data_IF_885942432516
#
_entry.id   IF_885942432516
#
_cell.length_a   1.000
_cell.length_b   1.000
_cell.length_c   1.000
_cell.angle_alpha   90.00
_cell.angle_beta   90.00
_cell.angle_gamma   90.00
#
_symmetry.space_group_name_H-M   'P 1'
#
loop_
_entity.id
_entity.type
_entity.pdbx_description
1 polymer ?
#
# COMPACT_ATOMS: atom_id res chain seq x y z
N UNK A 1 -19.34 -33.70 -22.36
CA UNK A 1 -20.30 -34.93 -22.10
C UNK A 1 -20.24 -35.81 -23.22
N UNK A 2 -20.17 -36.80 -23.34
CA UNK A 2 -19.87 -37.90 -24.65
C UNK A 2 -20.90 -38.02 -25.70
N UNK A 3 -20.71 -37.37 -26.95
CA UNK A 3 -21.90 -37.33 -27.92
C UNK A 3 -22.29 -38.49 -28.60
N UNK A 4 -21.41 -39.57 -28.19
CA UNK A 4 -21.73 -40.75 -29.03
C UNK A 4 -22.43 -41.67 -28.02
N UNK A 5 -22.22 -41.39 -26.62
CA UNK A 5 -23.00 -41.89 -25.57
C UNK A 5 -24.38 -41.36 -25.58
N UNK A 6 -24.75 -40.29 -25.67
CA UNK A 6 -26.02 -39.79 -26.12
C UNK A 6 -26.63 -40.42 -27.63
N UNK A 7 -25.78 -40.80 -28.22
CA UNK A 7 -26.08 -41.87 -29.53
C UNK A 7 -26.45 -43.07 -29.22
N UNK A 8 -25.98 -43.68 -27.73
CA UNK A 8 -26.07 -44.62 -27.55
C UNK A 8 -24.92 -45.93 -28.82
N UNK A 9 -23.91 -45.11 -28.59
CA UNK A 9 -22.78 -45.82 -29.59
C UNK A 9 -21.59 -45.60 -28.83
N UNK A 10 -21.41 -45.39 -27.71
CA UNK A 10 -20.01 -45.43 -27.22
C UNK A 10 -19.77 -46.89 -26.63
N UNK A 11 -18.70 -47.41 -26.87
CA UNK A 11 -18.43 -48.58 -26.13
C UNK A 11 -17.77 -48.67 -25.03
N UNK A 12 -16.61 -47.60 -24.18
CA UNK A 12 -16.03 -47.06 -23.61
C UNK A 12 -16.53 -47.27 -21.96
N UNK A 13 -18.03 -46.87 -21.63
CA UNK A 13 -18.36 -47.19 -20.45
C UNK A 13 -18.03 -46.15 -19.42
N UNK A 14 -17.67 -46.80 -18.04
CA UNK A 14 -17.04 -45.88 -17.22
C UNK A 14 -15.59 -45.09 -17.83
N UNK A 15 -15.14 -45.63 -18.38
CA UNK A 15 -13.55 -45.56 -18.67
C UNK A 15 -13.24 -44.18 -20.07
N UNK A 16 -15.00 -43.81 -20.56
CA UNK A 16 -14.91 -42.92 -21.49
C UNK A 16 -13.98 -41.36 -21.11
N UNK A 17 -13.75 -40.70 -21.65
CA UNK A 17 -12.59 -39.31 -21.10
C UNK A 17 -13.81 -38.25 -21.30
N UNK A 18 -14.65 -38.69 -21.91
CA UNK A 18 -15.68 -37.78 -21.95
C UNK A 18 -17.42 -37.88 -20.79
N UNK A 19 -17.53 -37.40 -19.61
CA UNK A 19 -18.89 -37.57 -18.71
C UNK A 19 -20.35 -38.27 -19.46
N UNK A 20 -20.39 -39.64 -18.99
CA UNK A 20 -21.52 -39.88 -19.53
C UNK A 20 -23.04 -39.72 -18.57
N UNK A 21 -22.60 -38.66 -17.68
CA UNK A 21 -23.60 -38.70 -16.81
C UNK A 21 -23.79 -39.60 -15.50
N UNK A 22 -24.35 -39.48 -14.58
CA UNK A 22 -25.05 -40.40 -13.09
C UNK A 22 -26.76 -40.52 -13.22
N UNK A 23 -26.96 -41.99 -12.78
CA UNK A 23 -28.38 -42.35 -12.73
C UNK A 23 -28.39 -41.65 -11.41
N UNK A 24 -29.67 -41.30 -11.19
CA UNK A 24 -30.53 -40.28 -9.84
C UNK A 24 -31.81 -41.22 -10.10
N UNK A 25 -31.82 -41.40 -8.76
CA UNK A 25 -33.39 -42.13 -8.69
C UNK A 25 -34.39 -40.86 -8.48
N UNK A 26 -35.39 -40.96 -9.54
CA UNK A 26 -36.59 -39.38 -9.60
C UNK A 26 -36.70 -38.85 -8.00
N UNK A 27 -37.11 -39.65 -6.84
CA UNK A 27 -37.01 -39.00 -5.96
C UNK A 27 -36.20 -38.08 -5.33
N UNK A 28 -34.75 -38.49 -5.76
CA UNK A 28 -33.81 -37.76 -5.50
C UNK A 28 -33.73 -35.86 -6.56
N UNK A 29 -34.59 -36.18 -7.24
CA UNK A 29 -34.06 -34.71 -7.73
C UNK A 29 -34.85 -33.68 -6.84
N UNK A 30 -34.29 -32.38 -7.01
CA UNK A 30 -35.21 -31.21 -6.74
C UNK A 30 -35.30 -30.67 -7.76
N UNK A 31 -36.62 -29.74 -7.63
CA UNK A 31 -36.97 -28.73 -8.53
C UNK A 31 -35.57 -27.55 -8.93
N UNK A 32 -35.34 -27.46 -9.55
CA UNK A 32 -34.53 -26.28 -10.31
C UNK A 32 -34.41 -25.11 -10.15
N UNK A 33 -34.08 -24.35 -9.47
CA UNK A 33 -34.23 -22.83 -8.90
C UNK A 33 -33.20 -22.15 -10.05
N UNK A 34 -33.80 -21.21 -11.02
CA UNK A 34 -32.63 -20.50 -11.71
C UNK A 34 -31.90 -19.14 -10.85
N UNK A 35 -30.78 -18.63 -11.03
CA UNK A 35 -30.21 -18.09 -10.26
C UNK A 35 -30.94 -15.83 -10.95
N UNK A 36 -31.32 -15.44 -9.71
CA UNK A 36 -31.85 -14.23 -10.11
C UNK A 36 -30.96 -13.33 -9.88
N UNK A 37 -30.61 -12.78 -11.23
CA UNK A 37 -29.53 -11.79 -11.36
C UNK A 37 -30.32 -10.42 -10.77
N UNK A 38 -29.55 -9.44 -10.18
CA UNK A 38 -29.33 -8.22 -9.76
C UNK A 38 -28.17 -7.10 -9.85
N UNK A 39 -28.64 -6.10 -10.28
CA UNK A 39 -27.30 -5.07 -10.58
C UNK A 39 -26.45 -5.13 -8.85
N UNK A 40 -27.57 -5.08 -7.88
CA UNK A 40 -26.57 -5.78 -6.51
C UNK A 40 -25.51 -6.94 -6.63
N UNK A 41 -25.76 -7.55 -7.53
CA UNK A 41 -24.78 -8.77 -7.77
C UNK A 41 -23.30 -8.30 -8.68
N UNK A 42 -23.35 -6.75 -8.89
CA UNK A 42 -22.31 -6.40 -9.60
C UNK A 42 -21.14 -6.55 -8.57
N UNK A 43 -19.51 -7.24 -9.23
CA UNK A 43 -18.74 -7.43 -8.23
C UNK A 43 -18.64 -8.61 -7.37
N UNK A 44 -19.84 -9.60 -7.43
CA UNK A 44 -19.70 -10.90 -7.15
C UNK A 44 -18.48 -11.94 -8.54
N UNK A 45 -18.59 -12.57 -7.67
CA UNK A 45 -17.14 -14.12 -8.23
C UNK A 45 -18.63 -14.93 -8.62
N UNK A 46 -18.35 -15.37 -9.88
CA UNK A 46 -19.40 -16.44 -10.85
C UNK A 46 -18.45 -17.57 -11.89
N UNK A 47 -19.17 -18.30 -12.36
CA UNK A 47 -19.03 -19.20 -13.16
C UNK A 47 -19.37 -18.51 -14.62
N UNK A 48 -18.95 -18.33 -15.49
CA UNK A 48 -19.52 -17.73 -16.90
C UNK A 48 -18.74 -18.88 -18.24
N UNK A 49 -19.49 -18.64 -18.99
CA UNK A 49 -19.48 -19.61 -20.34
C UNK A 49 -18.20 -18.97 -21.19
N UNK A 50 -16.75 -19.10 -21.83
CA UNK A 50 -15.93 -18.38 -22.62
C UNK A 50 -16.48 -18.70 -23.97
N UNK A 51 -16.27 -17.90 -24.66
CA UNK A 51 -16.27 -17.21 -26.37
C UNK A 51 -15.66 -18.37 -26.73
N UNK A 52 -14.24 -18.56 -26.05
CA UNK A 52 -13.03 -19.32 -26.64
C UNK A 52 -13.28 -20.81 -26.98
N UNK A 53 -13.93 -21.18 -26.33
CA UNK A 53 -14.24 -22.70 -26.29
C UNK A 53 -15.67 -22.84 -25.63
N UNK A 54 -16.81 -23.12 -26.70
CA UNK A 54 -18.26 -23.02 -26.33
C UNK A 54 -18.35 -24.68 -25.18
N UNK A 55 -18.94 -24.01 -24.17
CA UNK A 55 -19.61 -25.47 -23.65
C UNK A 55 -18.43 -25.22 -22.30
N UNK A 56 -17.66 -24.59 -21.90
CA UNK A 56 -16.07 -24.18 -21.03
C UNK A 56 -16.98 -23.20 -20.25
N UNK A 57 -17.15 -23.76 -18.75
CA UNK A 57 -17.35 -22.73 -17.68
C UNK A 57 -15.72 -22.51 -17.29
N UNK A 58 -15.45 -20.52 -16.76
CA UNK A 58 -14.59 -20.30 -16.39
C UNK A 58 -14.84 -19.07 -15.31
N UNK A 59 -14.28 -19.27 -14.05
CA UNK A 59 -14.06 -18.74 -13.03
C UNK A 59 -14.30 -17.31 -13.84
N UNK A 60 -14.93 -16.17 -13.34
CA UNK A 60 -15.43 -14.33 -13.92
C UNK A 60 -15.74 -13.49 -13.06
N UNK A 61 -15.85 -12.35 -12.86
CA UNK A 61 -16.43 -11.38 -11.99
C UNK A 61 -17.67 -10.86 -12.70
N UNK A 62 -18.61 -10.61 -12.20
CA UNK A 62 -19.63 -9.54 -12.44
C UNK A 62 -19.34 -8.32 -12.48
N UNK A 63 -19.15 -7.77 -13.99
CA UNK A 63 -18.38 -6.06 -14.10
C UNK A 63 -19.75 -4.85 -14.04
N UNK A 64 -21.29 -5.48 -14.79
CA UNK A 64 -22.29 -4.83 -15.05
C UNK A 64 -23.49 -5.70 -15.34
N UNK A 65 -24.57 -5.58 -15.18
CA UNK A 65 -25.97 -6.18 -15.34
C UNK A 65 -26.89 -5.25 -15.48
N UNK A 66 -27.37 -5.39 -16.69
CA UNK A 66 -28.55 -5.19 -17.37
C UNK A 66 -29.74 -5.37 -17.12
N UNK A 67 -30.66 -5.30 -16.45
CA UNK A 67 -32.06 -6.06 -15.90
C UNK A 67 -32.72 -6.08 -17.12
N UNK A 68 -32.93 -4.64 -18.22
CA UNK A 68 -33.67 -4.83 -19.25
C UNK A 68 -33.51 -5.52 -20.72
N UNK A 69 -32.30 -5.79 -20.53
CA UNK A 69 -31.41 -6.28 -21.72
C UNK A 69 -31.61 -7.54 -21.29
N UNK A 70 -31.34 -8.52 -19.73
CA UNK A 70 -31.04 -9.61 -19.10
C UNK A 70 -29.46 -10.19 -19.42
N UNK A 71 -28.57 -9.00 -19.50
CA UNK A 71 -27.26 -9.35 -20.38
C UNK A 71 -26.31 -9.10 -19.39
N UNK A 72 -25.49 -9.44 -19.12
CA UNK A 72 -24.28 -9.27 -17.99
C UNK A 72 -23.17 -9.18 -19.11
N UNK A 73 -22.49 -7.72 -18.23
CA UNK A 73 -20.63 -8.18 -18.25
C UNK A 73 -19.78 -8.87 -17.85
N UNK A 74 -19.09 -9.46 -17.96
CA UNK A 74 -18.34 -10.36 -17.11
C UNK A 74 -16.99 -10.58 -17.90
N UNK A 75 -15.81 -10.46 -16.73
CA UNK A 75 -14.73 -10.26 -16.99
C UNK A 75 -14.18 -11.57 -16.14
N UNK A 76 -13.30 -12.36 -16.94
CA UNK A 76 -12.27 -13.90 -16.49
C UNK A 76 -11.86 -13.21 -15.79
N UNK A 77 -11.34 -14.34 -14.73
CA UNK A 77 -10.00 -14.36 -13.67
C UNK A 77 -8.35 -14.24 -14.74
N UNK A 78 -8.92 -15.37 -15.15
CA UNK A 78 -7.74 -16.21 -15.80
C UNK A 78 -6.45 -14.47 -16.69
N UNK A 79 -7.40 -13.91 -18.10
CA UNK A 79 -6.99 -13.28 -19.16
C UNK A 79 -7.70 -12.15 -18.64
N UNK A 80 -8.33 -11.41 -17.95
CA UNK A 80 -8.35 -10.48 -17.74
C UNK A 80 -9.52 -10.12 -19.11
N UNK A 81 -9.93 -10.93 -19.71
CA UNK A 81 -10.94 -10.41 -21.45
C UNK A 81 -12.66 -10.41 -20.45
N UNK A 82 -13.21 -9.09 -21.47
CA UNK A 82 -14.61 -9.19 -21.01
C UNK A 82 -15.50 -9.87 -21.90
N UNK A 83 -16.77 -10.11 -21.53
CA UNK A 83 -17.80 -11.19 -22.71
C UNK A 83 -19.38 -10.62 -21.85
N UNK A 84 -20.01 -10.07 -23.21
CA UNK A 84 -21.30 -10.05 -22.79
C UNK A 84 -22.28 -11.10 -22.63
N UNK A 85 -22.42 -11.88 -21.46
CA UNK A 85 -23.29 -12.96 -21.41
C UNK A 85 -25.13 -12.97 -21.65
N UNK A 86 -25.06 -13.91 -21.71
CA UNK A 86 -26.94 -13.88 -20.93
C UNK A 86 -27.14 -14.86 -19.63
N UNK A 87 -28.40 -14.35 -18.89
CA UNK A 87 -28.30 -15.01 -17.63
C UNK A 87 -28.36 -16.61 -17.51
N UNK A 88 -27.98 -17.31 -18.71
CA UNK A 88 -28.20 -18.67 -18.82
C UNK A 88 -26.95 -18.95 -18.93
N UNK A 89 -25.96 -18.32 -19.32
CA UNK A 89 -24.78 -18.50 -19.53
C UNK A 89 -23.85 -17.96 -18.41
N UNK A 90 -23.91 -17.47 -17.20
CA UNK A 90 -23.68 -17.22 -15.96
C UNK A 90 -24.23 -17.76 -14.57
N UNK A 91 -23.36 -18.43 -14.02
CA UNK A 91 -24.06 -19.08 -12.38
C UNK A 91 -23.22 -18.72 -11.52
N UNK A 92 -23.71 -18.32 -9.96
CA UNK A 92 -23.39 -17.67 -9.17
C UNK A 92 -22.51 -18.78 -8.62
N UNK A 93 -21.22 -18.46 -7.93
CA UNK A 93 -19.87 -19.40 -7.12
C UNK A 93 -20.68 -19.73 -5.69
N UNK A 94 -21.75 -19.09 -5.65
CA UNK A 94 -22.40 -20.07 -4.44
C UNK A 94 -22.00 -21.35 -4.13
N UNK A 95 -21.77 -22.08 -5.10
CA UNK A 95 -21.78 -23.53 -5.00
C UNK A 95 -20.06 -24.13 -4.83
N UNK A 96 -19.62 -23.49 -5.42
CA UNK A 96 -17.95 -23.46 -5.69
C UNK A 96 -17.41 -23.06 -4.00
N UNK A 97 -17.70 -21.98 -3.29
CA UNK A 97 -17.17 -21.89 -1.81
C UNK A 97 -18.07 -23.14 -1.50
N UNK A 98 -17.52 -24.23 -1.15
CA UNK A 98 -17.68 -24.93 0.03
C UNK A 98 -17.41 -24.87 1.23
N UNK A 99 -18.35 -23.76 1.92
CA UNK A 99 -18.52 -23.14 3.02
C UNK A 99 -18.53 -25.01 3.75
N UNK A 100 -17.27 -25.01 4.95
CA UNK A 100 -17.80 -25.59 5.87
C UNK A 100 -19.45 -25.60 6.55
N UNK A 101 -20.60 -25.61 5.76
CA UNK A 101 -21.78 -25.64 6.97
C UNK A 101 -22.05 -27.31 6.58
N UNK A 102 -21.30 -27.43 7.90
CA UNK A 102 -21.97 -28.86 8.56
C UNK A 102 -23.77 -28.92 8.39
N UNK A 103 -23.97 -29.63 7.00
CA UNK A 103 -25.41 -30.04 7.23
C UNK A 103 -25.70 -31.62 8.31
N UNK A 104 -26.14 -30.77 9.37
CA UNK A 104 -26.76 -31.53 10.44
C UNK A 104 -27.98 -32.93 10.17
N UNK A 105 -27.16 -33.67 9.01
CA UNK A 105 -27.97 -35.12 9.18
C UNK A 105 -27.52 -35.99 10.02
N UNK A 106 -27.82 -35.95 11.05
CA UNK A 106 -28.19 -37.26 12.42
C UNK A 106 -28.45 -38.74 10.78
N UNK A 107 -27.13 -39.32 10.87
CA UNK A 107 -27.38 -40.37 10.26
C UNK A 107 -26.33 -41.36 11.33
N UNK A 108 -27.09 -42.30 12.72
CA UNK A 108 -26.63 -43.15 13.46
C UNK A 108 -26.37 -44.52 12.24
N UNK A 109 -25.18 -44.56 12.80
CA UNK A 109 -24.65 -45.86 12.23
C UNK A 109 -23.62 -46.91 13.60
N UNK A 110 -24.35 -47.45 14.08
CA UNK A 110 -23.71 -48.32 15.39
C UNK A 110 -22.06 -49.42 14.01
N UNK A 111 -21.09 -49.30 14.60
CA UNK A 111 -20.25 -50.29 14.92
C UNK A 111 -19.26 -50.25 16.01
N UNK A 112 -19.25 -51.45 17.16
CA UNK A 112 -18.62 -51.35 18.27
C UNK A 112 -17.56 -52.38 18.73
N UNK A 113 -16.76 -51.68 18.53
CA UNK A 113 -15.38 -52.37 19.42
C UNK A 113 -14.90 -51.65 20.40
N UNK A 114 -14.74 -51.14 21.68
CA UNK A 114 -13.92 -51.92 22.61
C UNK A 114 -12.59 -52.32 23.18
N UNK A 115 -12.14 -50.99 23.68
CA UNK A 115 -10.67 -50.97 24.35
C UNK A 115 -11.51 -50.13 26.16
N UNK A 116 -11.46 -50.90 26.95
CA UNK A 116 -11.21 -50.68 27.90
C UNK A 116 -9.77 -49.58 28.64
N UNK A 117 -10.01 -48.55 29.45
CA UNK A 117 -9.31 -48.47 30.72
C UNK A 117 -9.29 -46.83 31.58
N UNK A 118 -9.61 -46.80 32.41
CA UNK A 118 -9.57 -45.45 33.42
C UNK A 118 -8.97 -44.10 33.49
N UNK A 119 -9.96 -43.54 34.03
CA UNK A 119 -10.78 -42.74 34.94
C UNK A 119 -9.24 -41.35 35.14
N UNK A 120 -9.50 -40.36 35.18
CA UNK A 120 -8.98 -39.50 36.15
C UNK A 120 -10.05 -38.35 36.68
N UNK A 121 -10.65 -38.09 37.47
CA UNK A 121 -11.87 -37.02 37.87
C UNK A 121 -10.80 -35.65 37.62
N UNK A 122 -11.36 -34.71 37.31
CA UNK A 122 -11.22 -33.25 37.23
C UNK A 122 -12.52 -32.28 37.14
N UNK A 123 -12.69 -31.68 38.57
CA UNK A 123 -13.78 -31.67 38.60
C UNK A 123 -14.26 -29.92 36.71
N UNK A 124 -15.87 -30.30 37.16
CA UNK A 124 -16.23 -28.29 36.73
C UNK A 124 -16.51 -27.50 35.79
N UNK A 125 -17.67 -28.81 34.70
CA UNK A 125 -18.37 -27.87 34.09
C UNK A 125 -19.34 -26.87 34.93
N UNK A 126 -19.53 -25.41 35.07
CA UNK A 126 -19.97 -24.97 35.06
C UNK A 126 -20.52 -23.54 33.43
N UNK A 127 -21.12 -24.24 32.31
CA UNK A 127 -21.33 -23.51 31.19
C UNK A 127 -22.75 -22.32 31.91
N UNK A 128 -22.50 -21.47 31.42
CA UNK A 128 -23.53 -20.62 31.58
C UNK A 128 -22.32 -18.87 31.85
N UNK A 129 -22.11 -18.02 31.14
CA UNK A 129 -22.82 -17.01 30.26
C UNK A 129 -22.75 -16.24 29.21
N UNK A 130 -22.12 -16.81 27.88
CA UNK A 130 -21.47 -16.55 26.71
C UNK A 130 -23.20 -16.43 25.69
N UNK A 131 -23.99 -17.38 25.90
CA UNK A 131 -25.00 -17.88 24.90
C UNK A 131 -26.42 -16.49 25.11
N UNK A 132 -25.74 -15.37 25.97
CA UNK A 132 -27.06 -14.39 26.35
C UNK A 132 -26.18 -13.27 25.35
N UNK A 133 -25.45 -12.93 25.01
CA UNK A 133 -25.38 -11.57 23.48
C UNK A 133 -25.25 -12.12 22.24
N UNK A 134 -26.83 -11.64 21.34
CA UNK A 134 -27.33 -12.18 20.06
C UNK A 134 -25.49 -12.61 19.73
N UNK A 135 -26.39 -13.51 18.22
CA UNK A 135 -25.04 -13.45 17.01
C UNK A 135 -24.25 -12.68 16.96
N UNK A 136 -23.13 -11.93 17.16
CA UNK A 136 -22.45 -10.38 16.52
C UNK A 136 -21.48 -11.70 15.66
N UNK A 137 -22.61 -11.50 14.28
CA UNK A 137 -21.97 -12.02 13.13
C UNK A 137 -20.73 -11.36 12.50
N UNK A 138 -20.29 -10.00 13.44
CA UNK A 138 -19.37 -8.97 12.72
C UNK A 138 -17.97 -9.87 13.55
N UNK A 139 -18.27 -10.38 15.08
CA UNK A 139 -17.14 -10.18 15.61
C UNK A 139 -16.43 -11.53 15.06
N UNK A 140 -17.53 -12.74 14.45
CA UNK A 140 -16.94 -14.03 13.89
C UNK A 140 -16.37 -13.61 12.53
N UNK A 141 -16.77 -12.95 12.05
CA UNK A 141 -15.74 -12.02 10.35
C UNK A 141 -14.49 -11.75 11.11
N UNK A 142 -14.63 -11.04 12.29
CA UNK A 142 -12.84 -10.17 12.19
C UNK A 142 -11.98 -11.04 12.70
N UNK A 143 -12.32 -12.02 13.51
CA UNK A 143 -11.44 -13.09 14.40
C UNK A 143 -11.28 -14.23 13.55
N UNK A 144 -11.32 -14.38 11.69
CA UNK A 144 -10.87 -15.46 11.20
C UNK A 144 -9.99 -15.71 10.96
N UNK A 145 -8.59 -15.07 11.70
CA UNK A 145 -7.24 -15.83 12.03
C UNK A 145 -7.52 -16.54 13.58
N UNK A 146 -8.16 -16.10 14.59
CA UNK A 146 -8.24 -16.99 15.37
C UNK A 146 -8.83 -18.83 15.55
N UNK A 147 -9.46 -18.92 14.17
CA UNK A 147 -9.96 -20.45 13.91
C UNK A 147 -8.54 -20.76 13.52
N UNK A 148 -7.37 -20.71 13.26
CA UNK A 148 -6.25 -21.12 13.10
C UNK A 148 -4.82 -20.89 14.30
N UNK A 149 -5.67 -20.39 15.16
CA UNK A 149 -4.77 -19.65 16.54
C UNK A 149 -5.12 -19.47 17.56
N UNK A 150 -5.10 -20.68 18.59
CA UNK A 150 -5.88 -21.50 20.00
C UNK A 150 -5.85 -20.02 20.82
N UNK A 151 -6.77 -18.80 20.29
CA UNK A 151 -6.85 -17.57 21.14
C UNK A 151 -5.59 -17.17 21.44
N UNK A 152 -4.57 -17.43 21.04
CA UNK A 152 -3.51 -16.25 21.24
C UNK A 152 -3.29 -15.06 20.63
N UNK A 153 -4.12 -14.54 19.62
CA UNK A 153 -3.71 -13.65 19.36
C UNK A 153 -4.95 -12.27 19.66
N UNK A 154 -6.22 -13.44 19.82
CA UNK A 154 -7.37 -12.31 20.65
C UNK A 154 -6.95 -11.99 22.51
N UNK A 155 -5.86 -12.65 22.57
CA UNK A 155 -5.23 -12.41 23.52
C UNK A 155 -4.16 -11.60 24.37
N UNK A 156 -3.45 -11.81 22.70
CA UNK A 156 -2.77 -10.71 23.05
C UNK A 156 -3.13 -8.98 22.45
N UNK A 157 -4.18 -9.00 21.56
CA UNK A 157 -5.26 -7.73 21.95
C UNK A 157 -5.45 -7.41 22.10
N UNK A 158 -6.45 -8.40 23.11
CA UNK A 158 -7.02 -7.73 24.59
C UNK A 158 -5.88 -7.10 25.84
N UNK A 159 -4.64 -7.34 25.55
CA UNK A 159 -3.46 -7.40 26.43
C UNK A 159 -3.18 -5.59 26.08
N UNK A 160 -2.68 -5.65 24.41
CA UNK A 160 -2.86 -4.16 23.98
C UNK A 160 -4.15 -3.32 24.06
N UNK A 161 -4.99 -3.74 24.45
CA UNK A 161 -6.22 -2.71 25.11
C UNK A 161 -7.11 -2.67 23.93
N UNK A 162 -7.49 -3.89 23.04
CA UNK A 162 -8.35 -4.06 21.93
C UNK A 162 -9.68 -4.00 22.63
N UNK A 163 -10.71 -3.74 22.45
CA UNK A 163 -12.00 -3.76 23.01
C UNK A 163 -13.20 -3.65 21.47
N UNK A 164 -14.30 -4.04 21.79
CA UNK A 164 -15.06 -4.74 20.43
C UNK A 164 -15.91 -3.16 20.31
N UNK A 165 -15.66 -2.61 19.07
CA UNK A 165 -16.13 -1.38 18.78
C UNK A 165 -14.97 -0.32 19.12
N UNK A 166 -13.88 -0.26 19.45
CA UNK A 166 -12.88 0.98 20.03
C UNK A 166 -11.62 0.28 19.52
N UNK A 167 -10.76 1.56 19.09
CA UNK A 167 -9.48 1.58 18.27
C UNK A 167 -8.65 0.30 19.25
N UNK A 168 -7.44 -0.10 18.66
CA UNK A 168 -6.70 -1.03 19.15
C UNK A 168 -5.84 0.42 20.30
N UNK A 169 -5.58 0.17 21.51
CA UNK A 169 -4.55 1.03 22.64
C UNK A 169 -5.03 1.08 23.82
N UNK A 170 -4.43 1.46 24.84
CA UNK A 170 -4.68 1.52 26.14
C UNK A 170 -5.99 2.48 26.41
N UNK A 171 -6.25 3.17 25.60
CA UNK A 171 -7.41 4.43 25.79
C UNK A 171 -7.94 4.24 24.25
N UNK A 172 -7.76 3.06 23.54
CA UNK A 172 -8.78 3.37 22.28
C UNK A 172 -8.59 4.15 21.23
N UNK A 173 -6.91 4.49 20.89
CA UNK A 173 -6.59 5.29 20.37
C UNK A 173 -6.42 4.49 18.69
N UNK A 174 -6.74 3.92 18.79
CA UNK A 174 -6.61 2.81 17.37
C UNK A 174 -7.61 3.79 15.94
N UNK A 175 -7.41 3.45 15.03
CA UNK A 175 -7.99 3.67 13.96
C UNK A 175 -9.43 2.74 13.85
N UNK A 176 -10.65 2.95 14.13
CA UNK A 176 -11.76 2.73 13.93
C UNK A 176 -12.47 2.33 11.88
N UNK A 177 -11.85 3.18 11.78
CA UNK A 177 -12.10 3.58 10.12
C UNK A 177 -11.48 2.68 9.46
N UNK A 178 -11.79 1.75 8.15
CA UNK A 178 -10.56 1.36 7.32
C UNK A 178 -10.09 2.37 6.38
N UNK A 179 -9.07 1.97 6.13
CA UNK A 179 -8.29 2.82 5.49
C UNK A 179 -8.93 2.80 3.90
N UNK A 180 -9.04 4.23 3.39
CA UNK A 180 -9.62 4.07 1.90
C UNK A 180 -9.07 3.59 1.08
N UNK A 181 -9.26 2.84 0.31
CA UNK A 181 -8.26 2.41 -0.98
C UNK A 181 -8.80 3.33 -1.95
N UNK A 182 -7.97 4.24 -2.49
CA UNK A 182 -8.40 4.54 -3.81
C UNK A 182 -7.27 4.50 -4.91
N UNK A 183 -7.68 3.32 -6.14
CA UNK A 183 -6.76 2.83 -7.18
C UNK A 183 -6.98 4.12 -8.09
N UNK A 184 -5.65 4.39 -8.11
CA UNK A 184 -5.15 5.20 -8.82
C UNK A 184 -5.25 4.62 -10.98
N UNK A 185 -5.41 5.45 -11.63
CA UNK A 185 -4.98 5.10 -13.04
C UNK A 185 -4.02 4.54 -13.40
N UNK A 186 -4.23 3.47 -14.57
CA UNK A 186 -2.71 2.75 -14.65
C UNK A 186 -1.33 3.46 -15.30
N UNK A 187 -0.58 3.88 -14.76
CA UNK A 187 0.55 4.17 -15.00
C UNK A 187 0.62 6.04 -14.35
N UNK A 188 -0.28 6.05 -13.64
CA UNK A 188 0.35 7.12 -12.42
C UNK A 188 1.12 7.00 -11.51
N UNK A 189 1.99 7.59 -10.91
CA UNK A 189 2.68 7.44 -9.76
C UNK A 189 1.95 7.98 -8.65
N UNK A 190 2.40 7.13 -7.10
CA UNK A 190 1.66 7.69 -6.17
C UNK A 190 1.89 9.50 -5.79
N UNK A 191 3.08 9.92 -6.54
CA UNK A 191 3.14 11.18 -6.16
C UNK A 191 1.90 12.33 -6.70
N UNK A 192 0.79 11.70 -7.93
CA UNK A 192 -0.13 12.02 -8.15
C UNK A 192 -1.34 12.00 -7.41
N UNK A 193 -1.11 11.19 -6.63
CA UNK A 193 -2.64 10.83 -5.53
C UNK A 193 -2.14 12.33 -4.77
N UNK A 194 -0.88 12.09 -4.04
CA UNK A 194 -0.36 13.30 -2.88
C UNK A 194 -0.98 14.65 -3.44
N UNK A 195 -0.40 15.08 -4.31
CA UNK A 195 -0.54 16.25 -5.50
C UNK A 195 -1.96 16.54 -5.64
N UNK A 196 -2.47 15.61 -5.80
CA UNK A 196 -4.49 16.12 -6.08
C UNK A 196 -5.43 15.98 -4.57
N UNK A 197 -4.63 15.92 -3.56
CA UNK A 197 -5.02 16.20 -2.44
C UNK A 197 -4.12 17.33 -1.70
N UNK A 198 -2.95 17.84 -2.13
CA UNK A 198 -2.74 19.44 -2.06
C UNK A 198 -3.67 20.10 -2.65
N UNK A 199 -3.93 20.14 -4.17
CA UNK A 199 -4.90 20.54 -4.91
C UNK A 199 -6.11 21.09 -4.13
N UNK A 200 -7.03 20.14 -3.59
CA UNK A 200 -8.22 19.73 -3.34
C UNK A 200 -8.28 20.59 -1.73
N UNK A 201 -7.33 20.62 -1.59
CA UNK A 201 -6.79 21.18 0.34
C UNK A 201 -6.99 23.03 -0.07
N UNK A 202 -6.41 22.96 -1.65
CA UNK A 202 -6.05 24.56 -1.69
C UNK A 202 -7.38 25.25 -2.03
N UNK A 203 -8.27 24.52 -2.81
CA UNK A 203 -9.40 25.17 -3.39
C UNK A 203 -10.43 25.34 -2.10
N UNK A 204 -10.20 24.66 -1.22
CA UNK A 204 -11.05 24.96 0.11
C UNK A 204 -10.93 25.86 0.75
N UNK A 205 -9.80 26.43 1.00
CA UNK A 205 -9.17 27.95 1.52
C UNK A 205 -9.77 28.96 0.35
N UNK A 206 -11.24 29.58 0.50
CA UNK A 206 -11.20 30.99 0.91
C UNK A 206 -11.10 31.60 -1.06
N UNK A 207 -11.79 31.18 -2.08
CA UNK A 207 -12.00 32.60 -2.87
C UNK A 207 -13.06 33.79 -2.44
N UNK A 208 -12.10 34.60 -1.46
CA UNK A 208 -12.63 35.88 -0.98
C UNK A 208 -12.94 36.87 -2.68
N UNK A 209 -13.76 36.94 -3.52
CA UNK A 209 -13.96 37.69 -4.66
C UNK A 209 -13.36 38.56 -4.50
N UNK A 210 -11.99 39.47 -4.87
CA UNK A 210 -11.42 40.49 -4.86
C UNK A 210 -11.74 41.08 -6.42
N UNK A 211 -12.82 42.12 -6.34
CA UNK A 211 -13.57 43.10 -6.99
C UNK A 211 -11.81 43.59 -8.46
N UNK A 212 -11.29 42.96 -8.82
CA UNK A 212 -10.69 43.01 -9.88
C UNK A 212 -10.50 42.44 -11.57
N UNK A 213 -11.25 43.65 -12.41
CA UNK A 213 -11.42 42.82 -13.41
C UNK A 213 -10.91 41.67 -14.37
N UNK A 214 -11.33 40.81 -15.26
CA UNK A 214 -10.62 39.48 -15.53
C UNK A 214 -9.27 39.70 -16.59
N UNK A 215 -8.93 41.10 -16.89
CA UNK A 215 -7.41 41.50 -17.72
C UNK A 215 -6.62 42.02 -16.59
N UNK A 216 -6.85 42.21 -15.34
CA UNK A 216 -5.85 42.52 -14.45
C UNK A 216 -5.23 41.63 -14.21
N UNK A 217 -5.79 39.95 -13.30
CA UNK A 217 -6.32 39.10 -13.21
C UNK A 217 -5.54 38.10 -14.18
N UNK A 218 -5.70 37.69 -15.26
CA UNK A 218 -4.98 37.14 -16.42
C UNK A 218 -3.18 37.65 -16.48
N UNK A 219 -3.11 39.00 -16.64
CA UNK A 219 -1.70 39.38 -16.73
C UNK A 219 -0.63 39.51 -15.38
N UNK A 220 -1.62 39.14 -14.17
CA UNK A 220 -0.95 38.48 -12.79
C UNK A 220 -0.36 37.19 -13.25
N UNK A 221 -1.47 36.29 -13.18
CA UNK A 221 -1.16 34.71 -13.95
C UNK A 221 -0.11 34.61 -14.62
N UNK A 222 -0.52 35.40 -15.73
CA UNK A 222 1.16 35.87 -17.01
C UNK A 222 2.10 35.42 -16.64
N UNK A 223 1.92 36.49 -15.62
CA UNK A 223 3.38 37.27 -14.52
C UNK A 223 4.02 35.81 -14.14
N UNK A 224 3.26 35.31 -13.17
CA UNK A 224 3.78 34.49 -12.27
C UNK A 224 4.28 32.76 -12.73
N UNK A 225 3.34 32.88 -14.15
CA UNK A 225 3.92 31.77 -15.17
C UNK A 225 5.18 31.89 -15.72
N UNK A 226 5.44 33.33 -16.11
CA UNK A 226 6.83 33.57 -16.38
C UNK A 226 8.08 33.33 -15.60
N UNK A 227 7.39 33.63 -14.26
CA UNK A 227 8.54 33.66 -13.11
C UNK A 227 8.98 32.26 -12.70
N UNK A 228 7.59 31.35 -12.97
CA UNK A 228 7.92 29.92 -12.30
C UNK A 228 8.89 29.62 -13.95
N UNK A 229 8.75 30.22 -14.83
CA UNK A 229 9.68 29.25 -16.04
C UNK A 229 11.15 29.67 -16.04
N UNK A 230 11.25 30.82 -15.85
CA UNK A 230 12.79 31.50 -14.65
C UNK A 230 12.80 30.89 -14.12
N UNK A 231 12.32 30.45 -13.09
CA UNK A 231 12.75 29.96 -11.76
C UNK A 231 13.15 27.91 -12.31
N UNK A 232 12.67 27.68 -13.13
CA UNK A 232 12.67 26.36 -13.72
C UNK A 232 14.10 26.65 -14.71
N UNK A 233 14.04 27.64 -15.17
CA UNK A 233 15.64 27.45 -16.69
C UNK A 233 16.79 28.14 -15.51
N UNK A 234 16.47 28.45 -14.47
CA UNK A 234 17.17 28.97 -13.22
C UNK A 234 17.84 27.72 -12.26
N UNK A 235 16.98 26.77 -12.33
CA UNK A 235 17.42 25.17 -11.48
C UNK A 235 18.79 24.44 -12.32
N UNK A 236 19.36 24.42 -11.83
CA UNK A 236 20.73 23.34 -12.22
C UNK A 236 20.39 22.55 -12.92
N UNK A 237 19.93 22.09 -14.26
CA UNK A 237 19.75 20.91 -14.67
C UNK A 237 20.64 19.64 -14.81
N UNK A 238 20.54 18.45 -14.78
CA UNK A 238 21.15 17.45 -14.48
C UNK A 238 22.71 17.90 -15.46
N UNK A 239 22.00 18.60 -16.48
CA UNK A 239 23.25 18.72 -17.97
C UNK A 239 24.26 19.61 -17.90
N UNK A 240 23.76 20.95 -16.81
CA UNK A 240 24.76 21.88 -16.33
C UNK A 240 25.84 21.33 -15.19
N UNK A 241 25.30 20.66 -14.81
CA UNK A 241 26.26 19.12 -13.81
C UNK A 241 27.37 18.76 -14.33
N UNK A 242 26.89 17.97 -15.39
CA UNK A 242 28.18 17.37 -16.40
C UNK A 242 28.82 18.22 -17.03
N UNK A 243 28.33 19.38 -17.64
CA UNK A 243 28.88 20.51 -17.77
C UNK A 243 29.76 20.88 -17.31
N UNK A 244 29.73 21.52 -16.01
CA UNK A 244 30.88 21.69 -14.78
C UNK A 244 31.74 21.03 -14.78
N UNK A 245 31.25 19.18 -14.21
CA UNK A 245 32.17 18.45 -14.26
C UNK A 245 33.21 17.88 -15.53
N UNK A 246 32.86 18.18 -16.88
CA UNK A 246 33.71 18.30 -17.87
C UNK A 246 34.29 19.39 -17.99
N UNK A 247 33.76 20.92 -17.47
CA UNK A 247 34.96 21.80 -17.95
C UNK A 247 35.78 22.16 -16.37
N UNK A 248 35.84 21.14 -15.62
CA UNK A 248 36.73 20.87 -14.38
C UNK A 248 37.99 19.58 -14.79
N UNK A 249 36.99 19.51 -15.58
CA UNK A 249 38.28 17.99 -15.97
C UNK A 249 39.26 18.30 -17.06
N UNK A 250 38.67 19.38 -17.90
CA UNK A 250 39.74 20.00 -18.65
C UNK A 250 40.81 21.17 -18.34
N UNK A 251 40.42 21.43 -17.50
CA UNK A 251 41.26 22.30 -16.72
C UNK A 251 42.33 21.44 -15.32
N UNK A 252 42.32 20.38 -15.33
CA UNK A 252 43.03 19.86 -14.79
C UNK A 252 43.85 19.44 -15.72
N UNK A 253 44.10 18.99 -16.71
CA UNK A 253 44.54 18.73 -17.98
C UNK A 253 45.51 19.72 -18.56
N UNK A 254 44.90 20.54 -18.87
CA UNK A 254 45.77 21.65 -19.90
C UNK A 254 46.62 22.50 -18.68
N UNK A 255 47.81 22.31 -18.62
CA UNK A 255 48.78 23.30 -17.36
C UNK A 255 49.28 24.41 -18.56
N UNK A 256 48.82 25.24 -18.17
CA UNK A 256 49.12 27.05 -18.87
C UNK A 256 48.79 28.05 -17.91
N UNK A 257 49.97 28.64 -16.86
CA UNK A 257 50.07 29.44 -16.12
C UNK A 257 49.26 30.72 -16.95
N UNK A 258 48.57 31.65 -16.46
CA UNK A 258 48.62 33.37 -16.79
C UNK A 258 46.97 33.55 -16.25
N UNK A 259 47.61 34.76 -15.03
CA UNK A 259 47.18 35.76 -14.71
C UNK A 259 45.45 35.98 -14.03
N UNK A 260 45.95 35.83 -12.73
CA UNK A 260 45.20 37.17 -11.74
C UNK A 260 45.10 38.41 -12.46
N UNK A 261 43.63 38.35 -13.27
CA UNK A 261 42.99 39.93 -13.70
C UNK A 261 42.21 40.36 -12.22
N UNK A 262 42.54 40.76 -11.52
CA UNK A 262 41.94 41.59 -10.58
C UNK A 262 40.62 42.22 -11.01
N UNK A 263 39.29 41.92 -10.85
CA UNK A 263 38.38 42.86 -10.88
C UNK A 263 38.15 43.84 -9.64
N UNK A 264 38.63 44.50 -9.06
CA UNK A 264 38.29 45.94 -8.00
C UNK A 264 37.05 45.59 -7.59
N UNK A 265 36.75 45.28 -6.63
CA UNK A 265 35.17 45.01 -5.57
C UNK A 265 35.27 45.32 -4.42
N UNK A 266 35.47 46.53 -3.66
CA UNK A 266 35.15 47.30 -2.56
C UNK A 266 34.96 46.38 -1.41
N UNK A 267 36.26 46.47 0.18
CA UNK A 267 35.93 46.04 0.80
C UNK A 267 34.68 45.37 1.48
N UNK A 268 33.96 44.42 1.94
CA UNK A 268 33.19 44.48 2.56
C UNK A 268 32.81 43.18 3.09
N UNK A 269 33.34 42.85 4.81
CA UNK A 269 33.83 41.48 5.20
C UNK A 269 32.72 40.52 4.32
N UNK A 270 32.49 39.54 4.55
CA UNK A 270 31.31 37.99 3.78
C UNK A 270 30.78 38.07 5.83
N UNK A 271 29.46 38.62 4.98
CA UNK A 271 28.44 38.51 6.38
C UNK A 271 28.36 37.47 5.77
N UNK A 272 28.47 36.40 7.38
CA UNK A 272 28.00 34.55 7.21
C UNK A 272 26.37 35.63 7.65
N UNK A 273 26.06 35.28 6.68
CA UNK A 273 24.04 35.61 6.92
C UNK A 273 24.01 34.29 8.00
N UNK A 274 22.67 34.91 8.47
CA UNK A 274 22.34 33.67 9.49
C UNK A 274 21.91 32.64 9.31
N UNK A 275 21.36 32.45 7.06
CA UNK A 275 21.09 31.66 6.62
C UNK A 275 22.15 30.80 6.20
N UNK A 276 23.49 31.10 6.10
CA UNK A 276 24.48 30.05 6.43
C UNK A 276 24.48 29.40 8.03
N UNK A 277 23.94 29.58 8.52
CA UNK A 277 24.34 29.19 10.12
C UNK A 277 23.45 27.93 9.97
N UNK A 278 22.37 28.15 9.26
CA UNK A 278 20.75 27.17 9.67
C UNK A 278 21.68 25.97 8.38
N UNK A 279 21.73 26.50 6.91
CA UNK A 279 22.65 25.51 6.49
C UNK A 279 23.85 24.32 7.37
N UNK A 280 24.18 24.84 7.74
CA UNK A 280 25.32 24.04 8.73
C UNK A 280 24.60 23.38 9.82
N UNK A 281 23.71 23.98 10.37
CA UNK A 281 22.88 23.21 11.55
C UNK A 281 22.24 21.99 10.84
N UNK A 282 21.72 22.31 9.40
CA UNK A 282 20.81 20.84 8.63
C UNK A 282 21.62 20.18 8.63
N UNK A 283 22.86 20.22 7.86
CA UNK A 283 24.01 19.68 7.44
C UNK A 283 24.60 18.53 8.63
N UNK A 284 24.40 19.66 10.27
CA UNK A 284 24.80 18.43 10.98
C UNK A 284 23.78 17.90 11.40
N UNK A 285 22.70 18.02 11.38
CA UNK A 285 21.39 17.09 11.43
C UNK A 285 21.16 15.79 10.65
N UNK A 286 21.46 15.98 9.31
CA UNK A 286 21.51 15.31 8.31
C UNK A 286 22.29 14.08 9.28
N UNK A 287 23.37 14.77 8.84
CA UNK A 287 25.02 13.59 9.43
C UNK A 287 24.48 12.96 10.87
N UNK A 288 23.69 13.52 11.76
CA UNK A 288 23.31 12.50 12.89
C UNK A 288 22.32 11.44 12.90
N UNK A 289 21.20 11.58 11.84
CA UNK A 289 20.43 11.13 11.61
C UNK A 289 21.41 9.74 10.65
N UNK A 290 22.08 9.99 9.59
CA UNK A 290 22.80 9.32 8.75
C UNK A 290 23.71 8.24 10.36
N UNK A 291 24.14 8.66 11.43
CA UNK A 291 24.92 7.62 11.90
C UNK A 291 23.98 7.27 13.02
N UNK A 292 22.70 7.59 13.55
CA UNK A 292 21.59 7.11 13.91
C UNK A 292 21.87 5.52 12.97
N UNK A 293 21.11 5.86 12.15
CA UNK A 293 20.89 4.57 10.94
C UNK A 293 22.18 3.76 10.61
N UNK A 294 22.81 4.27 10.53
CA UNK A 294 24.22 3.63 10.41
C UNK A 294 24.26 2.51 11.48
N UNK A 295 24.56 3.08 12.95
CA UNK A 295 24.11 2.41 14.41
C UNK A 295 23.56 1.01 14.04
N UNK A 296 22.41 1.47 13.40
CA UNK A 296 21.04 0.06 13.67
C UNK A 296 21.08 -0.87 12.72
N UNK A 297 21.64 -0.44 11.51
CA UNK A 297 22.34 -1.28 10.71
C UNK A 297 23.46 -2.10 11.08
N UNK A 298 24.26 -1.48 11.95
CA UNK A 298 25.82 -2.47 12.98
C UNK A 298 25.12 -3.02 13.60
N UNK A 299 23.90 -2.77 14.33
CA UNK A 299 23.53 -3.72 15.33
C UNK A 299 22.94 -4.63 15.11
N UNK A 300 22.01 -4.27 13.64
CA UNK A 300 20.73 -5.56 13.28
C UNK A 300 21.88 -6.80 12.19
N UNK A 301 23.00 -6.40 11.80
CA UNK A 301 24.00 -7.14 10.62
C UNK A 301 24.86 -7.65 11.71
N UNK A 302 24.99 -8.03 12.52
CA UNK A 302 26.94 -8.68 13.62
C UNK A 302 26.63 -10.05 13.16
N UNK A 303 25.85 -10.31 12.61
CA UNK A 303 26.05 -12.02 12.21
C UNK A 303 26.18 -12.14 10.49
N UNK A 304 26.09 -10.92 9.85
CA UNK A 304 27.00 -10.71 8.28
C UNK A 304 27.99 -10.44 8.52
N UNK A 305 29.42 -10.89 8.69
CA UNK A 305 30.78 -10.09 8.91
C UNK A 305 30.67 -9.07 7.53
N UNK A 306 30.25 -9.80 6.55
CA UNK A 306 30.82 -8.63 5.44
C UNK A 306 30.34 -7.36 5.12
N UNK A 307 28.58 -7.52 5.52
CA UNK A 307 28.20 -6.60 5.67
C UNK A 307 28.22 -5.40 6.99
N UNK A 308 28.25 -6.28 8.00
CA UNK A 308 28.81 -5.48 9.35
C UNK A 308 30.47 -4.67 9.43
N UNK A 309 31.58 -5.43 8.72
CA UNK A 309 32.58 -4.51 8.00
C UNK A 309 32.23 -3.78 7.50
N UNK A 310 31.65 -3.34 6.18
CA UNK A 310 31.33 -2.38 5.38
C UNK A 310 30.52 -1.00 6.19
N UNK A 311 29.42 -1.87 6.96
CA UNK A 311 28.61 -0.88 7.54
C UNK A 311 29.66 -0.10 8.74
N UNK A 312 30.45 -1.00 9.64
CA UNK A 312 31.39 -0.33 10.67
C UNK A 312 32.42 0.71 10.04
N UNK A 313 32.51 0.50 8.86
CA UNK A 313 33.63 1.37 8.30
C UNK A 313 33.01 2.48 7.59
N UNK A 314 31.24 2.76 6.84
CA UNK A 314 31.04 4.02 6.78
C UNK A 314 30.43 4.63 7.86
N UNK A 315 29.82 3.82 9.49
CA UNK A 315 29.71 4.62 10.42
C UNK A 315 30.98 5.39 10.81
N UNK A 316 32.25 5.21 10.77
CA UNK A 316 33.42 5.30 10.91
C UNK A 316 33.97 6.70 10.38
N UNK A 317 33.81 6.59 9.55
CA UNK A 317 33.78 7.86 8.06
C UNK A 317 32.43 8.93 8.47
N UNK A 318 30.91 8.45 8.76
CA UNK A 318 30.47 9.48 9.06
C UNK A 318 30.16 10.27 10.24
N UNK A 319 30.68 9.49 11.29
CA UNK A 319 31.66 9.88 12.59
C UNK A 319 32.41 11.31 12.45
N UNK A 320 33.46 10.97 11.58
CA UNK A 320 34.03 11.76 11.26
C UNK A 320 33.73 12.85 10.33
N UNK A 321 33.42 12.85 9.59
CA UNK A 321 32.42 13.91 9.19
C UNK A 321 31.49 14.70 9.85
N UNK A 322 30.70 14.20 10.82
CA UNK A 322 29.59 15.40 11.93
C UNK A 322 30.95 15.86 12.98
N UNK A 323 32.15 15.48 12.93
CA UNK A 323 33.07 16.03 13.88
C UNK A 323 33.52 16.92 13.23
N UNK A 324 33.81 16.88 11.93
CA UNK A 324 34.71 18.21 11.20
C UNK A 324 33.22 18.78 10.96
N UNK A 325 32.02 18.92 10.53
CA UNK A 325 30.77 19.38 10.41
C UNK A 325 30.73 20.31 11.89
N UNK A 326 30.77 19.94 12.62
CA UNK A 326 30.50 20.42 13.87
C UNK A 326 31.50 21.11 14.25
N UNK A 327 32.70 20.86 14.29
CA UNK A 327 33.59 21.93 14.17
C UNK A 327 33.69 23.10 13.52
N UNK A 328 33.25 23.07 12.30
CA UNK A 328 33.28 23.78 10.98
C UNK A 328 32.00 25.17 11.68
N UNK A 329 31.00 24.46 11.98
CA UNK A 329 29.47 25.52 12.41
C UNK A 329 29.87 25.90 13.81
N UNK A 330 30.87 25.02 14.54
CA UNK A 330 31.19 26.09 15.73
C UNK A 330 32.56 27.10 15.76
N UNK A 331 33.06 26.85 14.73
CA UNK A 331 33.96 28.18 14.24
C UNK A 331 33.16 29.59 13.58
N UNK A 332 31.78 29.08 12.44
CA UNK A 332 31.12 30.07 11.71
C UNK A 332 30.16 30.59 13.14
N UNK A 333 29.75 30.05 13.85
CA UNK A 333 28.84 30.23 15.10
C UNK A 333 29.91 31.31 15.83
N UNK A 334 30.83 31.08 16.20
CA UNK A 334 32.00 32.16 16.79
C UNK A 334 32.05 33.10 16.30
N UNK A 335 32.15 33.00 15.07
CA UNK A 335 32.85 34.15 14.07
C UNK A 335 31.51 35.21 13.44
N UNK A 336 30.35 34.83 13.48
CA UNK A 336 28.95 35.85 13.77
C UNK A 336 28.49 36.43 14.87
N UNK A 337 28.87 35.69 16.13
CA UNK A 337 29.42 36.01 17.97
C UNK A 337 30.24 37.27 17.75
N UNK A 338 31.47 36.52 17.34
CA UNK A 338 32.73 37.47 17.89
C UNK A 338 31.96 39.50 16.93
N UNK A 339 31.83 39.03 15.08
CA UNK A 339 31.13 39.85 14.86
C UNK A 339 30.37 40.81 15.57
N UNK A 340 28.79 40.30 15.89
CA UNK A 340 27.80 40.94 16.33
C UNK A 340 28.63 41.65 18.09
N UNK A 341 29.40 41.22 18.56
CA UNK A 341 30.15 41.87 19.89
C UNK A 341 30.50 43.14 19.27
N UNK A 342 31.79 43.11 18.56
CA UNK A 342 32.04 43.98 18.13
C UNK A 342 31.33 45.26 17.06
N UNK A 343 30.48 45.10 16.49
CA UNK A 343 29.25 45.81 16.02
C UNK A 343 28.60 46.63 17.04
N UNK A 344 28.64 45.91 17.93
CA UNK A 344 27.94 46.41 19.54
C UNK A 344 28.82 46.80 20.54
N UNK A 345 30.05 47.10 20.34
CA UNK A 345 31.04 47.64 21.24
C UNK A 345 31.23 49.17 20.27
N UNK A 346 31.15 49.20 18.92
CA UNK A 346 31.43 50.10 18.04
C UNK A 346 30.05 51.18 17.65
N UNK A 347 29.01 50.75 18.85
CA UNK A 347 27.71 51.43 18.78
C UNK A 347 27.92 52.53 19.88
N UNK A 348 28.62 52.36 20.86
CA UNK A 348 29.00 53.11 22.04
C UNK A 348 30.05 53.65 21.38
#
# INVERSE_FOLDING_TARGET
MCKFFLQQRCRFGTNCRLSHGVDVQLSSLKKYVPTIWKPSLVGSSIWAVSNGNPGIWREAELESWDEKAGIGQVVFRDDGSSVKLGAEEMILSEYADGSDLESDSSFKQSDSSDYEEEESQGLGFLGTTNLQRGIQTETAIFAKWENHTRGIASKMMSNMGYQEGMGLGLTGQGMLNPIPVKVLPPKQSLDHALDSQKEENTEKQGKKRSRGGKRKRDKIFAEARRAAKEEEESAPDVFTLINNQLAMHNKALSGGSMKKQQSKGSGEGKRVDRRVLIAYEDEVKDLKLQVEKLEEIVHINKKEKAVYEAAVRKLIETRKALADAEAVHASASNAVVSKEKEKRWLKF
#
